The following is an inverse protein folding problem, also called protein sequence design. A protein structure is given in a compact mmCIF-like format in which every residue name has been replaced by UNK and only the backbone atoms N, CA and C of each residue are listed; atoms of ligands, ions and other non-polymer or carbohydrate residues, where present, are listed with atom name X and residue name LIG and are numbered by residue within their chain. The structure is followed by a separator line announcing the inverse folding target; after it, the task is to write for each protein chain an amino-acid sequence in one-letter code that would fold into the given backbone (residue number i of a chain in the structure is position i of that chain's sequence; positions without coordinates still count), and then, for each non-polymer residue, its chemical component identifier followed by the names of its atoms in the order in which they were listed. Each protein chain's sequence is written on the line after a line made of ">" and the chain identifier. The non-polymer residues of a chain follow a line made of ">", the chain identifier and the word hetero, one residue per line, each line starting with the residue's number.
data_IF_589247924045
#
_entry.id   IF_589247924045
#
_cell.length_a   1.000
_cell.length_b   1.000
_cell.length_c   1.000
_cell.angle_alpha   90.00
_cell.angle_beta   90.00
_cell.angle_gamma   90.00
#
_symmetry.space_group_name_H-M   'P 1'
#
loop_
_entity.id
_entity.type
_entity.pdbx_description
1 polymer ?
#
# COMPACT_ATOMS: atom_id res chain seq x y z
N UNK A 1 -3.70 10.89 3.02
CA UNK A 1 -4.30 9.52 2.39
C UNK A 1 -3.71 8.80 1.41
N UNK A 2 -3.72 7.79 1.14
CA UNK A 2 -2.80 6.69 0.58
C UNK A 2 -3.15 7.12 -1.35
N UNK A 3 -4.03 7.37 -2.01
CA UNK A 3 -4.85 7.47 -2.93
C UNK A 3 -4.17 9.23 -3.41
N UNK A 4 -4.33 9.67 -2.84
CA UNK A 4 -3.36 10.99 -3.35
C UNK A 4 -1.97 11.13 -3.21
N UNK A 5 -1.33 10.47 -2.24
CA UNK A 5 -0.13 10.28 -2.72
C UNK A 5 0.63 9.14 -3.80
N UNK A 6 -0.05 8.26 -3.94
CA UNK A 6 0.37 7.50 -4.79
C UNK A 6 0.40 8.41 -6.39
N UNK A 7 -0.88 8.96 -6.23
CA UNK A 7 -1.19 9.80 -7.97
C UNK A 7 -0.14 10.72 -7.83
N UNK A 8 0.03 11.70 -6.94
CA UNK A 8 1.38 12.68 -7.03
C UNK A 8 2.45 12.02 -7.27
N UNK A 9 2.98 10.94 -6.91
CA UNK A 9 3.83 9.86 -7.29
C UNK A 9 4.08 9.54 -8.81
N UNK A 10 2.77 9.21 -9.16
CA UNK A 10 2.90 8.84 -10.53
C UNK A 10 2.89 10.10 -11.26
N UNK A 11 1.96 10.85 -10.95
CA UNK A 11 2.11 12.38 -11.36
C UNK A 11 3.44 12.91 -11.66
N UNK A 12 4.40 13.26 -10.77
CA UNK A 12 5.99 13.70 -10.59
C UNK A 12 7.20 12.85 -11.49
N UNK A 13 6.64 11.25 -11.31
CA UNK A 13 7.37 10.72 -12.24
C UNK A 13 7.26 10.13 -13.86
N UNK A 14 5.62 10.65 -14.28
CA UNK A 14 5.85 10.91 -15.38
C UNK A 14 6.13 12.26 -15.78
N UNK A 15 6.35 13.34 -15.52
CA UNK A 15 6.58 14.33 -15.71
C UNK A 15 8.58 14.37 -16.12
N UNK A 16 8.97 13.38 -15.12
CA UNK A 16 10.17 12.93 -15.46
C UNK A 16 10.65 11.92 -16.53
N UNK A 17 9.66 11.55 -16.97
CA UNK A 17 9.66 10.86 -18.54
C UNK A 17 10.01 9.61 -18.05
N UNK A 18 10.11 9.14 -16.76
CA UNK A 18 10.37 7.80 -16.49
C UNK A 18 9.43 6.90 -16.55
N UNK A 19 7.95 7.17 -16.83
CA UNK A 19 7.42 6.21 -16.84
C UNK A 19 6.26 6.21 -17.67
N UNK A 20 5.64 5.29 -18.66
CA UNK A 20 4.79 5.21 -19.57
C UNK A 20 3.52 5.26 -19.19
N UNK A 21 2.09 6.03 -19.37
CA UNK A 21 0.84 6.35 -18.69
C UNK A 21 -0.06 5.16 -19.27
N UNK A 22 -0.61 4.59 -18.73
CA UNK A 22 -1.87 2.69 -18.98
C UNK A 22 -2.42 3.21 -20.10
N UNK A 23 -2.96 2.66 -20.97
CA UNK A 23 -3.92 3.39 -22.09
C UNK A 23 -5.62 3.51 -20.93
N UNK A 24 -6.44 4.41 -21.46
CA UNK A 24 -7.64 4.92 -21.53
C UNK A 24 -8.21 3.58 -20.67
N UNK A 25 -8.79 3.11 -19.90
CA UNK A 25 -9.75 2.17 -19.12
C UNK A 25 -10.74 2.21 -20.12
N UNK A 26 -11.80 1.51 -19.85
CA UNK A 26 -13.59 1.83 -19.62
C UNK A 26 -13.95 1.98 -18.45
N UNK A 27 -14.46 2.52 -18.23
CA UNK A 27 -15.63 3.13 -17.34
C UNK A 27 -16.48 1.60 -17.17
N UNK A 28 -16.14 1.13 -16.14
CA UNK A 28 -16.94 -0.52 -15.59
C UNK A 28 -18.26 0.08 -14.26
N UNK A 29 -18.58 1.49 -14.40
CA UNK A 29 -19.39 1.83 -13.83
C UNK A 29 -20.56 2.45 -14.39
N UNK A 30 -21.74 2.04 -13.68
CA UNK A 30 -23.08 2.63 -14.74
C UNK A 30 -22.71 4.50 -14.30
N UNK A 31 -23.11 5.13 -15.67
CA UNK A 31 -23.12 6.32 -16.25
C UNK A 31 -24.84 6.99 -15.33
N UNK A 32 -24.01 7.47 -13.58
CA UNK A 32 -24.98 8.35 -13.25
C UNK A 32 -23.83 9.40 -12.51
N UNK A 33 -23.99 10.69 -12.40
CA UNK A 33 -23.80 11.81 -11.83
C UNK A 33 -22.76 11.24 -10.38
N UNK A 34 -23.44 10.37 -9.86
CA UNK A 34 -22.57 9.68 -7.93
C UNK A 34 -21.27 8.83 -8.41
N UNK A 35 -21.71 8.11 -10.19
CA UNK A 35 -20.38 7.05 -10.15
C UNK A 35 -19.56 7.63 -11.04
N UNK A 36 -19.33 8.79 -11.14
CA UNK A 36 -18.14 9.49 -12.22
C UNK A 36 -16.85 9.24 -11.98
N UNK A 37 -16.32 9.53 -10.23
CA UNK A 37 -15.10 9.47 -9.98
C UNK A 37 -15.08 8.19 -9.16
N UNK A 38 -16.37 7.21 -8.87
CA UNK A 38 -15.93 5.81 -8.38
C UNK A 38 -14.62 5.09 -9.09
N UNK A 39 -13.75 4.66 -7.60
CA UNK A 39 -12.87 3.74 -8.10
C UNK A 39 -13.14 2.53 -6.98
N UNK A 40 -12.64 1.12 -7.40
CA UNK A 40 -12.27 0.28 -6.58
C UNK A 40 -10.42 0.61 -5.72
N UNK A 41 -10.77 1.18 -4.04
CA UNK A 41 -9.32 1.21 -3.63
C UNK A 41 -8.19 -0.07 -3.85
N UNK A 42 -8.42 -1.16 -3.67
CA UNK A 42 -7.61 -2.27 -3.56
C UNK A 42 -6.84 -2.09 -5.56
N UNK A 43 -8.07 -2.21 -6.32
CA UNK A 43 -7.76 -2.56 -8.08
C UNK A 43 -6.80 -0.89 -8.27
N UNK A 44 -7.44 -0.11 -7.70
CA UNK A 44 -6.65 1.42 -8.20
C UNK A 44 -5.35 1.23 -7.68
N UNK A 45 -5.41 1.23 -6.20
CA UNK A 45 -3.60 1.24 -5.92
C UNK A 45 -2.78 0.14 -6.57
N UNK A 46 -3.34 -1.16 -6.92
CA UNK A 46 -2.38 -2.06 -7.79
C UNK A 46 -2.14 -1.37 -8.85
N UNK A 47 -2.91 -1.10 -9.53
CA UNK A 47 -3.01 -0.39 -10.81
C UNK A 47 -1.44 0.90 -11.12
N UNK A 48 -2.30 1.83 -10.53
CA UNK A 48 -0.84 2.71 -9.91
C UNK A 48 0.38 2.47 -9.41
N UNK A 49 0.69 1.06 -8.61
CA UNK A 49 1.64 0.52 -7.98
C UNK A 49 2.29 -0.18 -8.70
N UNK A 50 1.78 -1.00 -9.83
CA UNK A 50 2.63 -1.91 -11.01
C UNK A 50 2.84 -1.03 -11.96
N UNK A 51 2.42 0.65 -12.55
CA UNK A 51 3.16 1.34 -13.44
C UNK A 51 4.23 1.66 -13.03
N UNK A 52 4.03 2.26 -11.17
CA UNK A 52 5.36 2.67 -10.53
C UNK A 52 6.33 1.57 -9.94
N UNK A 53 6.36 0.09 -10.28
CA UNK A 53 7.27 -0.85 -9.70
C UNK A 53 6.60 -0.81 -8.07
N UNK A 54 6.39 -0.48 -7.67
CA UNK A 54 6.08 -0.22 -6.28
C UNK A 54 5.37 -1.38 -5.70
N UNK A 55 4.66 -2.74 -6.30
CA UNK A 55 3.91 -3.64 -5.75
C UNK A 55 4.80 -4.71 -5.21
N UNK A 56 5.13 -5.20 -4.18
CA UNK A 56 5.82 -6.48 -3.61
C UNK A 56 5.34 -7.04 -4.57
N UNK A 57 6.43 -8.51 -4.75
CA UNK A 57 6.11 -9.32 -5.32
C UNK A 57 6.02 -10.54 -3.94
N UNK A 58 4.96 -10.93 -3.67
CA UNK A 58 4.04 -11.66 -2.41
C UNK A 58 5.57 -12.94 -2.26
N UNK A 59 5.31 -13.96 -3.66
CA UNK A 59 5.73 -14.99 -3.82
C UNK A 59 7.26 -14.86 -3.70
N UNK A 60 8.34 -13.83 -4.35
CA UNK A 60 9.75 -13.74 -3.91
C UNK A 60 9.96 -13.20 -2.29
N UNK A 61 9.15 -12.34 -1.95
CA UNK A 61 8.92 -12.11 -0.37
C UNK A 61 8.88 -13.67 0.47
N UNK A 62 8.20 -14.55 0.57
CA UNK A 62 7.71 -15.83 0.91
C UNK A 62 9.37 -16.33 1.13
N UNK A 63 10.21 -15.97 0.08
CA UNK A 63 11.63 -16.78 0.70
C UNK A 63 12.49 -16.04 0.89
N UNK A 64 12.47 -14.42 0.83
CA UNK A 64 13.67 -13.68 1.37
C UNK A 64 12.74 -12.93 3.14
N UNK A 65 11.74 -12.76 3.27
CA UNK A 65 11.02 -12.51 4.86
C UNK A 65 9.88 -13.40 4.69
N UNK A 66 9.81 -14.26 4.80
CA UNK A 66 8.35 -14.91 5.38
C UNK A 66 7.43 -14.53 5.93
N UNK A 67 8.43 -13.56 7.12
CA UNK A 67 7.48 -13.22 8.47
C UNK A 67 6.67 -11.96 7.62
N UNK A 68 7.07 -11.25 6.73
CA UNK A 68 6.76 -9.91 6.55
C UNK A 68 5.56 -10.53 5.21
N UNK A 69 6.15 -11.80 4.25
CA UNK A 69 4.84 -12.18 3.55
C UNK A 69 3.86 -12.64 4.01
N UNK A 70 3.85 -13.02 4.82
CA UNK A 70 2.94 -13.96 5.87
C UNK A 70 1.73 -12.86 6.13
N UNK A 71 2.33 -11.49 6.79
CA UNK A 71 1.93 -10.22 7.16
C UNK A 71 1.17 -9.47 6.27
N UNK A 72 1.47 -9.35 4.91
CA UNK A 72 1.01 -8.89 3.74
C UNK A 72 0.01 -9.97 3.46
N UNK A 73 -0.21 -11.04 3.46
CA UNK A 73 -0.89 -12.11 2.94
C UNK A 73 -2.06 -12.23 3.78
N UNK A 74 -1.96 -12.02 4.85
CA UNK A 74 -2.94 -12.66 5.97
C UNK A 74 -3.10 -11.53 6.87
N UNK A 75 -2.96 -10.03 6.36
CA UNK A 75 -2.93 -8.69 7.18
C UNK A 75 -3.95 -8.17 6.91
N UNK A 76 -3.79 -6.35 7.69
CA UNK A 76 -4.43 -5.60 6.94
C UNK A 76 -3.46 -5.02 5.19
N UNK A 77 -4.16 -4.48 4.29
CA UNK A 77 -3.52 -3.44 3.24
C UNK A 77 -3.19 -2.39 3.92
N UNK A 78 -2.31 -2.10 3.66
CA UNK A 78 -1.35 -0.88 4.98
C UNK A 78 -1.14 -0.32 3.30
N UNK A 79 -1.14 0.98 3.60
CA UNK A 79 -0.71 1.90 2.85
C UNK A 79 1.03 1.84 2.39
N UNK A 80 2.00 1.25 3.80
CA UNK A 80 3.24 1.06 3.51
C UNK A 80 4.07 -0.09 2.94
N UNK A 81 3.01 -0.70 2.06
CA UNK A 81 3.56 -1.72 1.50
C UNK A 81 4.04 -1.04 0.44
N UNK A 82 3.36 0.07 -0.37
CA UNK A 82 3.65 0.67 -1.59
C UNK A 82 4.90 1.58 -1.48
N UNK A 83 5.93 1.05 -0.36
CA UNK A 83 7.34 2.19 0.30
C UNK A 83 8.15 0.78 0.09
N UNK A 84 7.69 -0.62 0.33
CA UNK A 84 8.70 -1.64 0.43
C UNK A 84 9.91 -1.56 -0.68
N UNK A 85 9.01 -1.56 -1.90
CA UNK A 85 9.42 -1.67 -3.79
C UNK A 85 9.01 -0.75 -4.48
N UNK A 86 10.22 -0.24 -5.15
CA UNK A 86 10.29 0.90 -6.39
C UNK A 86 10.96 1.59 -5.93
N UNK A 87 10.54 3.01 -6.34
CA UNK A 87 11.35 4.53 -6.19
C UNK A 87 10.95 4.88 -5.09
N UNK A 88 12.15 5.36 -4.57
CA UNK A 88 12.31 6.20 -3.07
C UNK A 88 11.06 5.00 -1.90
N UNK A 89 11.90 3.79 -2.00
CA UNK A 89 11.36 2.86 -0.97
C UNK A 89 11.63 3.90 0.81
N UNK A 90 11.27 3.40 1.89
CA UNK A 90 11.16 3.86 2.90
C UNK A 90 12.05 2.48 3.56
N UNK A 91 12.97 2.47 4.36
CA UNK A 91 13.24 1.53 5.31
C UNK A 91 12.71 1.55 6.95
N UNK A 92 11.89 2.58 6.93
CA UNK A 92 11.01 1.96 8.32
C UNK A 92 9.58 1.32 7.68
N UNK A 93 9.38 0.97 6.24
CA UNK A 93 8.08 0.52 6.05
C UNK A 93 8.23 -0.90 6.62
N UNK A 94 9.08 -1.75 6.87
CA UNK A 94 8.97 -3.20 6.78
C UNK A 94 8.25 -3.29 8.58
N UNK A 95 9.39 -2.29 9.24
CA UNK A 95 8.72 -2.37 10.63
C UNK A 95 7.57 -1.72 11.43
N UNK A 96 6.74 -0.91 10.32
CA UNK A 96 5.65 0.11 10.57
C UNK A 96 4.83 -1.12 10.06
N UNK A 97 4.78 -1.85 8.99
CA UNK A 97 3.98 -3.18 8.65
C UNK A 97 3.85 -3.96 9.75
N UNK A 98 4.84 -4.65 10.54
CA UNK A 98 4.58 -5.43 11.38
C UNK A 98 4.32 -4.83 13.09
N UNK A 99 4.49 -3.30 13.36
CA UNK A 99 4.02 -3.15 14.59
C UNK A 99 2.51 -2.07 13.86
N UNK A 100 1.69 -2.77 13.02
CA UNK A 100 0.48 -1.88 13.15
C UNK A 100 -0.54 -2.25 13.83
N UNK A 101 -0.90 -3.37 14.29
CA UNK A 101 -1.59 -4.09 15.47
C UNK A 101 -0.96 -3.37 16.61
N UNK A 102 -0.35 -3.31 17.03
CA UNK A 102 0.78 -3.07 18.29
C UNK A 102 0.15 -1.08 18.09
N UNK A 103 0.27 -0.87 17.23
CA UNK A 103 -0.40 1.26 17.00
C UNK A 103 -1.83 1.20 17.19
N UNK A 104 -2.17 0.57 16.58
CA UNK A 104 -4.08 0.21 16.60
C UNK A 104 -4.52 -0.47 17.98
N UNK A 105 -3.89 -1.17 18.89
CA UNK A 105 -4.19 -1.51 19.92
C UNK A 105 -3.35 -0.48 21.20
N UNK A 106 -2.19 0.09 20.73
CA UNK A 106 -1.87 1.50 21.99
C UNK A 106 -2.97 2.32 21.48
N UNK A 107 -3.35 2.53 20.74
CA UNK A 107 -4.72 3.73 20.33
C UNK A 107 -5.71 3.22 20.87
N UNK A 108 -6.07 2.15 21.15
CA UNK A 108 -8.00 1.35 22.09
C UNK A 108 -7.79 1.42 23.42
N UNK A 109 -5.62 1.57 24.04
CA UNK A 109 -6.20 1.30 25.35
C UNK A 109 -6.38 2.12 26.43
N UNK A 110 -7.57 2.20 27.22
CA UNK A 110 -7.81 3.09 28.19
C UNK A 110 -6.72 3.42 28.88
N UNK A 111 -5.94 3.09 29.60
CA UNK A 111 -4.44 3.43 30.34
C UNK A 111 -2.99 4.03 29.12
N UNK A 112 -3.00 3.70 28.16
CA UNK A 112 -2.08 4.80 27.31
C UNK A 112 -0.79 3.41 27.19
N UNK A 113 -1.22 2.31 27.84
CA UNK A 113 -0.03 1.48 27.73
C UNK A 113 -0.37 0.48 27.24
N UNK A 114 0.05 -0.15 26.09
CA UNK A 114 0.51 -1.26 25.55
C UNK A 114 1.58 -1.77 25.24
N UNK A 115 1.68 -2.92 26.91
CA UNK A 115 2.62 -3.90 26.70
C UNK A 115 2.66 -4.76 25.28
N UNK A 116 3.85 -4.90 24.29
CA UNK A 116 3.33 -5.95 23.51
C UNK A 116 4.01 -7.00 24.20
N UNK A 117 3.28 -8.12 24.26
CA UNK A 117 4.03 -9.17 24.80
C UNK A 117 4.21 -9.90 24.17
N UNK A 118 5.86 -10.39 24.47
CA UNK A 118 6.83 -11.07 23.94
C UNK A 118 6.51 -12.27 23.28
N UNK A 119 5.76 -12.44 22.47
CA UNK A 119 5.21 -14.32 22.41
C UNK A 119 6.66 -14.36 21.98
N UNK A 120 7.40 -15.58 22.67
CA UNK A 120 8.57 -16.21 22.50
C UNK A 120 8.46 -17.57 21.33
#
# INVERSE_FOLDING_TARGET
>A
MPISEIQARLFFDSLTGNTKLPKKQEIRYVKSPRHTIQVDYGVYMEEIGEVLGCVPNIFKLMFTDPVLAWSLWTGPATAYTYRLTGPFPWDGARKAILETKDRIFAGMAPDGKYIKQKND
#
